data_IF_435035227704
#
_entry.id   IF_435035227704
#
_cell.length_a   1.000
_cell.length_b   1.000
_cell.length_c   1.000
_cell.angle_alpha   90.00
_cell.angle_beta   90.00
_cell.angle_gamma   90.00
#
_symmetry.space_group_name_H-M   'P 1'
#
loop_
_entity.id
_entity.type
_entity.pdbx_description
1 polymer ?
#
# COMPACT_ATOMS: atom_id res chain seq x y z
N UNK A 1 11.31 -1.22 -9.55
CA UNK A 1 12.20 -1.93 -8.61
C UNK A 1 11.53 -2.30 -7.47
N UNK A 2 12.03 -3.11 -6.46
CA UNK A 2 11.50 -4.00 -5.10
C UNK A 2 13.02 -4.23 -4.59
N UNK A 3 13.56 -3.77 -3.70
CA UNK A 3 14.39 -3.88 -2.76
C UNK A 3 14.33 -4.00 -0.99
N UNK A 4 14.85 -5.07 -0.24
CA UNK A 4 15.29 -4.53 1.33
C UNK A 4 16.15 -3.67 1.40
N UNK A 5 15.58 -2.71 2.45
CA UNK A 5 16.50 -1.45 2.97
C UNK A 5 16.81 -2.38 4.31
N UNK A 6 18.21 -2.50 4.47
CA UNK A 6 19.60 -3.35 5.21
C UNK A 6 19.39 -2.81 6.77
N UNK A 7 19.04 -1.45 6.35
CA UNK A 7 18.73 -0.41 7.77
C UNK A 7 17.22 -0.37 8.87
N UNK A 8 16.36 -0.21 7.68
CA UNK A 8 14.92 0.10 7.96
C UNK A 8 14.22 -1.29 8.02
N UNK A 9 14.79 -2.43 7.90
CA UNK A 9 14.12 -3.56 7.34
C UNK A 9 12.79 -3.61 6.30
N UNK A 10 12.53 -2.60 5.65
CA UNK A 10 11.29 -2.09 5.17
C UNK A 10 11.69 -2.39 3.84
N UNK A 11 10.20 -3.16 2.53
CA UNK A 11 10.73 -3.69 1.66
C UNK A 11 10.69 -2.28 0.77
N UNK A 12 11.55 -1.35 -0.14
CA UNK A 12 11.61 -0.17 -1.00
C UNK A 12 10.84 -0.51 -2.17
N UNK A 13 9.95 0.15 -2.87
CA UNK A 13 9.44 -0.28 -4.35
C UNK A 13 9.14 1.02 -4.73
N UNK A 14 9.90 1.43 -5.96
CA UNK A 14 10.13 2.40 -6.98
C UNK A 14 8.87 2.00 -8.20
N UNK A 15 7.72 2.67 -8.38
CA UNK A 15 7.06 2.85 -9.53
C UNK A 15 7.19 3.22 -11.00
N UNK A 16 6.81 2.77 -11.92
CA UNK A 16 6.96 3.66 -13.35
C UNK A 16 5.43 4.13 -13.29
N UNK A 17 4.81 5.38 -13.26
CA UNK A 17 3.75 5.59 -13.41
C UNK A 17 3.60 7.05 -14.84
N UNK A 18 2.93 6.78 -15.71
CA UNK A 18 2.54 7.77 -17.00
C UNK A 18 2.96 8.79 -16.52
N UNK A 19 3.42 9.76 -17.25
CA UNK A 19 3.84 11.10 -17.47
C UNK A 19 2.61 11.92 -17.37
N UNK A 20 1.34 11.48 -17.79
CA UNK A 20 -0.21 12.11 -17.92
C UNK A 20 -0.95 11.74 -16.69
N UNK A 21 -0.40 10.88 -15.59
CA UNK A 21 -1.36 10.88 -14.78
C UNK A 21 -0.94 11.93 -13.86
N UNK A 22 -1.34 12.66 -12.93
CA UNK A 22 -1.42 13.47 -11.47
C UNK A 22 -1.35 12.72 -10.65
N UNK A 23 -0.67 12.47 -9.48
CA UNK A 23 -0.62 11.93 -8.46
C UNK A 23 -0.34 13.36 -7.19
N UNK A 24 -1.10 13.64 -6.34
CA UNK A 24 -1.76 14.69 -5.37
C UNK A 24 -0.37 13.56 -4.33
N UNK A 25 0.68 14.95 -3.98
CA UNK A 25 1.82 14.23 -2.80
C UNK A 25 0.69 13.69 -1.49
N UNK A 26 -0.11 14.50 -1.24
CA UNK A 26 -0.60 13.68 -0.21
C UNK A 26 -1.54 12.23 -0.56
N UNK A 27 -1.53 11.69 -1.50
CA UNK A 27 -2.16 10.52 -1.74
C UNK A 27 -1.90 9.55 -1.19
N UNK A 28 -2.41 8.22 -0.59
CA UNK A 28 -2.05 6.91 0.44
C UNK A 28 -2.07 6.22 -0.88
N UNK A 29 -0.87 5.21 -0.32
CA UNK A 29 -0.82 3.77 -1.45
C UNK A 29 -0.74 2.50 -0.31
N UNK A 30 -2.08 2.05 -1.09
CA UNK A 30 -2.60 0.92 -0.06
C UNK A 30 -1.72 -0.47 -0.77
N UNK A 31 -1.18 -1.34 -0.42
CA UNK A 31 -1.09 -2.67 -0.90
C UNK A 31 -2.22 -4.05 -0.71
N UNK A 32 -3.54 -3.53 -1.73
CA UNK A 32 -4.51 -4.39 -1.45
C UNK A 32 -4.78 -6.16 -2.63
N UNK A 33 -5.48 -6.57 -1.84
CA UNK A 33 -5.88 -7.75 -2.31
C UNK A 33 -6.51 -8.04 -3.30
N UNK A 34 -6.73 -8.56 -4.82
CA UNK A 34 -7.96 -9.18 -5.54
C UNK A 34 -8.69 -9.96 -5.12
N UNK A 35 -9.74 -9.89 -4.23
CA UNK A 35 -10.83 -10.85 -3.82
C UNK A 35 -9.99 -11.99 -2.64
N UNK A 36 -10.68 -12.90 -2.92
CA UNK A 36 -9.77 -13.99 -1.96
C UNK A 36 -8.58 -14.58 -2.28
N UNK A 37 -8.60 -14.91 -3.70
CA UNK A 37 -7.53 -15.76 -4.60
C UNK A 37 -6.77 -15.23 -5.41
N UNK A 38 -6.98 -13.88 -5.63
CA UNK A 38 -6.31 -12.96 -6.73
C UNK A 38 -4.95 -12.76 -6.48
N UNK A 39 -4.22 -12.16 -7.04
CA UNK A 39 -3.07 -11.24 -6.91
C UNK A 39 -3.35 -9.70 -5.53
N UNK A 40 -1.89 -9.79 -5.63
CA UNK A 40 -1.81 -8.35 -5.04
C UNK A 40 -1.75 -6.93 -5.90
N UNK A 41 -2.35 -6.06 -5.54
CA UNK A 41 -2.29 -4.65 -6.43
C UNK A 41 -2.26 -3.14 -5.51
N UNK A 42 -1.66 -2.20 -6.11
CA UNK A 42 -0.97 -1.13 -5.55
C UNK A 42 -2.48 -0.17 -6.01
N UNK A 43 -3.11 -0.09 -4.60
CA UNK A 43 -4.18 0.73 -5.00
C UNK A 43 -3.50 2.46 -4.23
N UNK A 44 -3.65 3.46 -5.30
CA UNK A 44 -3.50 4.68 -5.39
C UNK A 44 -4.80 5.50 -4.87
N UNK A 45 -5.09 5.94 -3.51
CA UNK A 45 -6.16 7.00 -3.26
C UNK A 45 -5.77 8.33 -3.38
N UNK A 46 -5.90 9.30 -4.30
CA UNK A 46 -5.64 10.48 -4.18
C UNK A 46 -6.12 11.37 -2.99
N UNK A 47 -5.22 12.03 -2.54
CA UNK A 47 -5.24 13.36 -1.77
C UNK A 47 -5.97 14.33 -2.09
N UNK A 48 -6.23 15.51 -1.53
CA UNK A 48 -6.54 16.78 -1.45
C UNK A 48 -5.54 17.95 -1.92
N UNK A 49 -4.39 17.70 -2.21
CA UNK A 49 -3.64 18.11 -2.45
C UNK A 49 -3.36 19.07 -3.93
N UNK A 50 -2.92 20.33 -4.08
CA UNK A 50 -2.91 20.84 -5.25
C UNK A 50 -1.20 20.64 -6.39
N UNK A 51 -0.26 20.21 -4.89
CA UNK A 51 0.72 19.42 -5.27
C UNK A 51 0.75 18.17 -6.15
N UNK A 52 1.53 17.70 -7.07
CA UNK A 52 1.86 16.53 -7.38
C UNK A 52 2.94 15.61 -6.85
N UNK A 53 3.37 14.65 -7.31
CA UNK A 53 4.62 14.21 -6.90
C UNK A 53 5.15 14.38 -8.44
N UNK A 54 6.29 14.29 -7.95
CA UNK A 54 7.23 14.19 -9.25
C UNK A 54 8.35 12.96 -9.74
N UNK A 55 8.92 12.69 -10.75
CA UNK A 55 9.89 12.03 -10.66
C UNK A 55 11.20 11.76 -9.33
N UNK A 56 11.35 10.42 -8.31
CA UNK A 56 11.94 10.74 -7.37
C UNK A 56 11.83 11.00 -5.96
N UNK A 57 10.41 11.38 -6.67
CA UNK A 57 8.94 11.34 -5.13
C UNK A 57 9.31 10.16 -4.41
N UNK A 58 9.27 10.56 -2.87
CA UNK A 58 8.26 9.07 -2.20
C UNK A 58 7.31 9.51 -1.97
N UNK A 59 6.12 8.54 -2.01
CA UNK A 59 5.24 8.50 -1.32
C UNK A 59 5.31 8.68 0.44
N UNK A 60 4.70 9.47 0.93
CA UNK A 60 4.69 9.17 2.66
C UNK A 60 4.24 8.44 3.06
N UNK A 61 2.33 8.37 2.57
CA UNK A 61 1.56 7.43 3.32
C UNK A 61 1.17 6.62 2.75
N UNK A 62 1.86 5.12 3.41
CA UNK A 62 1.80 3.74 2.15
C UNK A 62 1.23 2.71 3.86
N UNK A 63 0.15 1.69 3.11
CA UNK A 63 0.06 0.71 3.69
C UNK A 63 0.20 -0.40 3.34
N UNK A 64 0.76 -1.47 4.16
CA UNK A 64 1.15 -2.88 3.65
C UNK A 64 -0.28 -3.42 3.76
N UNK A 65 -0.15 -4.89 3.29
CA UNK A 65 -0.73 -5.36 3.26
C UNK A 65 -1.76 -5.97 4.21
N UNK A 66 -2.62 -5.99 4.47
CA UNK A 66 -3.72 -6.83 5.20
C UNK A 66 -3.56 -8.75 5.50
N UNK A 67 -2.64 -9.04 6.79
CA UNK A 67 -2.74 -10.46 6.56
C UNK A 67 -4.01 -11.31 6.47
N UNK A 68 -4.58 -12.22 5.62
CA UNK A 68 -5.48 -12.86 5.86
C UNK A 68 -5.76 -14.18 6.78
N UNK A 69 -4.43 -14.62 7.40
CA UNK A 69 -4.22 -15.52 8.53
C UNK A 69 -4.65 -14.62 9.64
N UNK A 70 -3.91 -13.10 9.76
CA UNK A 70 -4.31 -12.57 10.83
C UNK A 70 -5.83 -12.41 11.27
N UNK A 71 -6.24 -12.10 9.94
CA UNK A 71 -7.58 -11.78 9.96
C UNK A 71 -8.94 -13.29 10.20
N UNK A 72 -8.33 -14.27 9.61
CA UNK A 72 -9.08 -15.41 10.78
C UNK A 72 -8.62 -15.57 11.86
N UNK A 73 -7.57 -15.16 12.59
CA UNK A 73 -7.30 -15.08 13.72
C UNK A 73 -8.25 -14.09 14.87
N UNK A 74 -8.58 -13.56 13.99
CA UNK A 74 -9.10 -12.59 14.98
C UNK A 74 -10.41 -12.56 15.13
N UNK A 75 -11.13 -13.50 13.74
CA UNK A 75 -12.51 -13.56 13.82
C UNK A 75 -12.79 -14.84 14.85
N UNK A 76 -11.76 -15.70 14.20
CA UNK A 76 -11.87 -17.05 15.87
C UNK A 76 -11.56 -16.43 16.96
N UNK A 77 -11.25 -15.56 17.19
CA UNK A 77 -10.66 -14.55 18.68
C UNK A 77 -12.09 -14.06 19.02
N UNK A 78 -12.36 -13.26 18.03
CA UNK A 78 -13.89 -12.49 18.58
C UNK A 78 -15.09 -13.54 18.46
N UNK A 79 -15.29 -15.06 18.06
CA UNK A 79 -16.41 -15.20 18.30
C UNK A 79 -16.43 -16.06 19.46
N UNK A 80 -14.75 -16.47 20.43
CA UNK A 80 -14.67 -16.83 21.53
C UNK A 80 -15.13 -16.39 23.00
N UNK A 81 -15.50 -15.07 22.48
CA UNK A 81 -16.00 -14.11 23.95
C UNK A 81 -17.92 -14.25 24.16
N UNK A 82 -17.97 -15.49 24.05
CA UNK A 82 -19.53 -15.46 24.67
C UNK A 82 -19.50 -17.04 25.46
#
# INVERSE_FOLDING_TARGET
DMALNPETYRAEVTFAIQESIKIPEDSTFAIESEGLLGGQYVEVVPGGSFDYLVDGDEALDTQGAVSLTSLLMKFVASGSSN
#
